data_IF_810701037782
#
_entry.id   IF_810701037782
#
_cell.length_a   1.000
_cell.length_b   1.000
_cell.length_c   1.000
_cell.angle_alpha   90.00
_cell.angle_beta   90.00
_cell.angle_gamma   90.00
#
_symmetry.space_group_name_H-M   'P 1'
#
loop_
_entity.id
_entity.type
_entity.pdbx_description
1 polymer ?
#
# COMPACT_ATOMS: atom_id res chain seq x y z
N UNK A 1 -15.00 -2.04 29.54
CA UNK A 1 -16.68 -2.80 28.83
C UNK A 1 -15.80 -3.34 27.53
N UNK A 2 -15.62 -4.75 27.12
CA UNK A 2 -15.31 -5.31 25.52
C UNK A 2 -16.33 -5.50 24.37
N UNK A 3 -16.52 -4.79 23.74
CA UNK A 3 -17.29 -4.92 23.22
C UNK A 3 -16.98 -6.40 21.71
N UNK A 4 -17.55 -7.58 22.33
CA UNK A 4 -17.23 -8.94 21.60
C UNK A 4 -17.77 -8.49 20.15
N UNK A 5 -17.04 -7.91 18.95
CA UNK A 5 -17.37 -8.64 17.50
C UNK A 5 -17.24 -9.64 17.21
N UNK A 6 -18.20 -10.56 17.86
CA UNK A 6 -17.80 -12.10 17.41
C UNK A 6 -19.23 -12.32 17.16
N UNK A 7 -20.37 -11.56 16.66
CA UNK A 7 -21.34 -11.43 15.75
C UNK A 7 -21.70 -11.72 14.72
N UNK A 8 -21.33 -12.47 13.68
CA UNK A 8 -21.47 -12.87 11.98
C UNK A 8 -22.24 -11.14 11.75
N UNK A 9 -21.78 -10.23 11.27
CA UNK A 9 -22.36 -9.19 11.13
C UNK A 9 -22.53 -10.08 9.64
N UNK A 10 -24.18 -10.00 9.45
CA UNK A 10 -24.89 -10.72 8.15
C UNK A 10 -24.80 -9.45 7.64
N UNK A 11 -23.69 -8.94 6.73
CA UNK A 11 -24.21 -7.63 6.02
C UNK A 11 -24.24 -8.64 4.47
N UNK A 12 -25.64 -7.93 4.44
CA UNK A 12 -26.01 -7.99 3.01
C UNK A 12 -25.29 -7.64 2.04
N UNK A 13 -24.01 -8.65 1.04
CA UNK A 13 -23.41 -8.35 0.12
C UNK A 13 -21.72 -8.28 -0.02
N UNK A 14 -21.15 -8.51 1.37
CA UNK A 14 -19.80 -8.99 1.49
C UNK A 14 -19.62 -10.08 0.96
N UNK A 15 -18.05 -10.58 0.06
CA UNK A 15 -17.78 -11.86 -0.62
C UNK A 15 -17.84 -12.21 0.69
N UNK A 16 -17.56 -13.61 0.53
CA UNK A 16 -16.94 -14.49 1.92
C UNK A 16 -15.63 -14.00 1.93
N UNK A 17 -14.79 -13.58 0.98
CA UNK A 17 -13.17 -13.89 0.72
C UNK A 17 -12.96 -12.52 1.94
N UNK A 18 -13.75 -11.58 1.82
CA UNK A 18 -13.56 -9.69 2.05
C UNK A 18 -14.02 -10.06 3.88
N UNK A 19 -15.25 -11.25 3.88
CA UNK A 19 -15.96 -11.51 5.13
C UNK A 19 -14.64 -12.47 5.93
N UNK A 20 -13.74 -13.44 5.52
CA UNK A 20 -12.92 -13.67 6.24
C UNK A 20 -10.96 -13.76 6.19
N UNK A 21 -11.28 -12.04 6.20
CA UNK A 21 -10.05 -11.35 6.02
C UNK A 21 -10.02 -11.09 7.37
N UNK A 22 -9.17 -11.44 7.99
CA UNK A 22 -8.22 -11.09 9.91
C UNK A 22 -7.80 -9.73 9.41
N UNK A 23 -8.15 -8.85 11.02
CA UNK A 23 -7.84 -7.81 11.22
C UNK A 23 -5.95 -7.93 11.39
N UNK A 24 -5.53 -7.02 10.83
CA UNK A 24 -4.12 -6.89 11.03
C UNK A 24 -3.40 -6.78 11.84
N UNK A 25 -2.38 -7.75 12.93
CA UNK A 25 -1.61 -7.31 14.41
C UNK A 25 -1.75 -5.60 14.28
N UNK A 26 -1.21 -4.75 12.83
CA UNK A 26 -0.64 -3.35 13.34
C UNK A 26 -1.48 -2.80 13.45
N UNK A 27 -2.62 -3.19 12.80
CA UNK A 27 -3.83 -2.30 13.56
C UNK A 27 -4.54 -2.46 14.76
N UNK A 28 -4.41 -3.54 14.99
CA UNK A 28 -4.74 -4.20 16.70
C UNK A 28 -4.02 -3.00 17.80
N UNK A 29 -2.62 -3.13 17.21
CA UNK A 29 -1.93 -2.57 18.05
C UNK A 29 -1.96 -0.86 18.04
N UNK A 30 -2.01 -0.75 16.53
CA UNK A 30 -2.39 0.87 16.79
C UNK A 30 -3.39 1.44 17.47
N UNK A 31 -4.40 0.51 17.36
CA UNK A 31 -5.86 0.77 18.27
C UNK A 31 -5.65 0.55 19.30
N UNK A 32 -4.73 -0.03 20.09
CA UNK A 32 -4.34 0.12 21.29
C UNK A 32 -3.95 1.63 22.23
N UNK A 33 -3.29 1.72 21.18
CA UNK A 33 -2.21 3.10 21.43
C UNK A 33 -2.63 4.56 21.36
N UNK A 34 -3.58 4.04 19.90
CA UNK A 34 -4.16 5.90 19.48
C UNK A 34 -4.71 6.80 20.20
N UNK A 35 -5.45 6.56 21.41
CA UNK A 35 -5.52 7.69 22.26
C UNK A 35 -4.81 7.99 23.47
N UNK A 36 -3.31 6.82 23.45
CA UNK A 36 -2.61 7.24 25.18
C UNK A 36 -1.60 8.32 24.53
N UNK A 37 -1.89 9.40 25.31
CA UNK A 37 -0.27 10.57 26.00
C UNK A 37 0.47 9.69 25.80
N UNK A 38 1.47 10.49 25.31
CA UNK A 38 3.19 10.21 26.04
C UNK A 38 3.79 8.91 25.34
N UNK A 39 2.66 8.00 24.38
CA UNK A 39 3.06 7.31 23.67
C UNK A 39 4.48 7.65 22.46
N UNK A 40 5.19 7.11 22.46
CA UNK A 40 6.11 6.55 21.31
C UNK A 40 5.52 5.73 20.24
N UNK A 41 4.67 6.76 18.94
CA UNK A 41 4.12 5.39 17.99
C UNK A 41 5.42 5.02 17.21
N UNK A 42 5.29 3.58 17.48
CA UNK A 42 6.30 2.85 16.54
C UNK A 42 5.70 1.62 15.80
N UNK A 43 4.37 2.04 15.52
CA UNK A 43 3.14 0.88 14.65
C UNK A 43 3.39 1.09 12.75
N UNK A 44 3.14 2.47 12.44
CA UNK A 44 3.23 2.66 10.83
C UNK A 44 4.99 2.90 10.43
N UNK A 45 4.89 2.64 9.43
CA UNK A 45 6.48 3.23 8.41
C UNK A 45 6.18 4.92 8.25
N UNK A 46 5.94 5.49 8.87
CA UNK A 46 5.60 6.60 8.05
C UNK A 46 6.66 7.49 9.29
N UNK A 47 6.79 9.19 8.35
CA UNK A 47 8.09 9.87 8.97
C UNK A 47 7.24 11.05 10.38
N UNK A 48 8.22 11.53 11.26
CA UNK A 48 7.35 12.72 11.91
C UNK A 48 7.45 13.62 11.61
N UNK A 49 7.70 14.23 10.26
CA UNK A 49 8.05 15.24 9.69
C UNK A 49 6.48 15.88 8.99
N UNK A 50 5.95 16.64 9.50
CA UNK A 50 5.07 17.94 8.45
C UNK A 50 5.24 17.56 6.68
N UNK A 51 4.43 17.60 6.12
CA UNK A 51 4.45 17.99 4.55
C UNK A 51 5.01 19.40 4.19
N UNK A 52 6.14 19.67 3.61
CA UNK A 52 6.79 20.84 3.20
C UNK A 52 5.62 22.19 2.74
N UNK A 53 6.02 23.03 3.61
CA UNK A 53 4.95 24.24 3.29
C UNK A 53 4.46 24.12 1.85
N UNK A 54 6.28 24.36 0.43
CA UNK A 54 5.66 24.57 -0.64
C UNK A 54 5.27 23.30 -1.94
N UNK A 55 5.13 22.39 -1.06
CA UNK A 55 4.29 20.91 -1.68
C UNK A 55 2.81 21.44 -1.35
N UNK A 56 2.09 21.93 0.36
CA UNK A 56 1.08 22.17 0.40
C UNK A 56 0.61 23.18 -0.40
N UNK A 57 1.41 24.60 -0.53
CA UNK A 57 0.97 25.89 -1.09
C UNK A 57 0.43 25.40 -2.70
N UNK A 58 1.56 24.57 -3.11
CA UNK A 58 1.52 24.02 -5.16
C UNK A 58 0.14 23.63 -4.63
N UNK A 59 -0.66 22.75 -3.98
CA UNK A 59 -1.78 21.77 -3.63
C UNK A 59 -2.99 22.82 -3.93
N UNK A 60 -2.93 23.64 -2.46
CA UNK A 60 -3.81 24.61 -2.78
C UNK A 60 -3.95 25.69 -3.78
N UNK A 61 -2.53 25.86 -4.57
CA UNK A 61 -3.08 27.00 -5.33
C UNK A 61 -3.63 26.02 -6.94
N UNK A 62 -3.37 24.63 -7.12
CA UNK A 62 -3.88 23.97 -8.19
C UNK A 62 -5.67 23.73 -8.08
N UNK A 63 -5.89 23.91 -6.64
CA UNK A 63 -7.48 23.68 -6.09
C UNK A 63 -7.82 25.25 -6.37
N UNK A 64 -7.55 26.06 -5.77
CA UNK A 64 -7.95 27.73 -6.73
C UNK A 64 -8.25 27.80 -7.77
N UNK A 65 -7.36 27.56 -8.54
CA UNK A 65 -7.08 27.53 -10.00
C UNK A 65 -8.31 26.81 -10.54
N UNK A 66 -9.00 25.69 -10.05
CA UNK A 66 -10.00 25.12 -10.70
C UNK A 66 -9.82 23.77 -11.14
N UNK A 67 -8.46 23.24 -10.78
CA UNK A 67 -7.67 21.90 -11.33
C UNK A 67 -8.53 21.08 -10.51
N UNK A 68 -9.59 21.07 -10.57
CA UNK A 68 -10.49 19.83 -9.97
C UNK A 68 -11.28 18.74 -10.86
N UNK A 69 -11.45 18.76 -12.11
CA UNK A 69 -11.78 17.84 -13.15
C UNK A 69 -11.55 16.54 -13.19
N UNK A 70 -11.88 15.66 -13.72
CA UNK A 70 -11.61 14.31 -14.53
C UNK A 70 -9.29 14.59 -15.23
N UNK A 71 -8.99 13.83 -14.90
CA UNK A 71 -7.67 14.04 -15.23
C UNK A 71 -7.72 12.59 -16.17
N UNK A 72 -6.63 12.67 -17.01
CA UNK A 72 -6.05 11.52 -17.70
C UNK A 72 -6.18 10.28 -16.85
N UNK A 73 -6.71 9.34 -17.95
CA UNK A 73 -6.84 7.82 -16.92
C UNK A 73 -5.44 7.50 -16.58
N UNK A 74 -4.17 7.47 -17.01
CA UNK A 74 -3.16 7.33 -16.75
C UNK A 74 -2.39 8.28 -15.50
N UNK A 75 -2.74 9.38 -15.39
CA UNK A 75 -2.79 10.58 -14.70
C UNK A 75 -2.42 11.68 -15.41
N UNK A 76 -1.74 12.64 -14.64
CA UNK A 76 -1.84 13.95 -15.38
C UNK A 76 -0.06 14.24 -16.01
N UNK A 77 -0.22 14.64 -16.94
CA UNK A 77 0.82 14.13 -17.97
C UNK A 77 2.12 15.03 -17.12
N UNK A 78 2.01 15.99 -16.89
CA UNK A 78 3.27 16.74 -16.42
C UNK A 78 4.23 15.90 -14.86
N UNK A 79 2.92 15.45 -14.05
CA UNK A 79 3.21 14.64 -12.98
C UNK A 79 4.14 13.25 -13.35
N UNK A 80 3.72 12.59 -14.40
CA UNK A 80 4.24 11.25 -15.40
C UNK A 80 5.35 11.65 -16.03
N UNK A 81 5.53 13.04 -16.48
CA UNK A 81 7.27 12.95 -17.18
C UNK A 81 7.95 13.45 -15.59
N UNK A 82 7.33 14.08 -15.02
CA UNK A 82 8.29 14.15 -13.52
C UNK A 82 8.87 12.83 -12.84
N UNK A 83 7.62 12.03 -13.06
CA UNK A 83 8.10 10.46 -12.25
C UNK A 83 9.53 9.66 -13.39
N UNK A 84 9.22 10.30 -14.36
CA UNK A 84 10.19 9.32 -15.28
C UNK A 84 11.71 10.38 -15.37
N UNK A 85 11.36 11.56 -14.80
CA UNK A 85 13.27 12.22 -14.67
C UNK A 85 13.46 11.55 -13.46
N UNK A 86 12.38 11.37 -12.47
CA UNK A 86 12.99 10.94 -11.47
C UNK A 86 13.10 9.29 -11.59
N UNK A 87 12.91 8.09 -12.04
CA UNK A 87 13.15 6.68 -12.00
C UNK A 87 14.76 7.15 -12.74
N UNK A 88 14.51 7.63 -13.89
CA UNK A 88 16.04 8.09 -14.29
C UNK A 88 17.02 8.34 -13.57
N UNK A 89 16.83 9.67 -12.86
CA UNK A 89 17.73 9.96 -11.99
C UNK A 89 18.04 8.94 -10.86
N UNK A 90 16.95 8.51 -10.10
CA UNK A 90 17.42 7.47 -8.65
C UNK A 90 17.43 6.49 -9.10
N UNK A 91 17.57 5.69 -10.58
CA UNK A 91 17.44 4.50 -10.28
C UNK A 91 18.31 3.80 -11.39
N UNK A 92 18.57 4.98 -12.47
CA UNK A 92 19.13 5.03 -13.99
C UNK A 92 18.45 4.14 -14.94
N UNK A 93 17.14 4.31 -14.77
CA UNK A 93 16.16 3.34 -15.62
C UNK A 93 15.39 4.66 -16.48
N UNK A 94 15.76 4.71 -17.45
CA UNK A 94 14.41 5.18 -18.67
C UNK A 94 13.25 4.50 -18.63
N UNK A 95 12.16 5.39 -18.74
CA UNK A 95 10.75 5.09 -19.12
C UNK A 95 10.02 5.95 -20.03
N UNK A 96 9.30 5.26 -20.82
CA UNK A 96 8.75 5.95 -22.29
C UNK A 96 7.22 6.09 -20.92
N UNK A 97 6.51 7.05 -21.70
CA UNK A 97 5.36 7.55 -20.65
C UNK A 97 4.50 7.02 -20.95
N UNK A 98 3.86 5.63 -21.91
CA UNK A 98 3.09 4.78 -22.06
C UNK A 98 3.43 3.69 -20.70
N UNK A 99 4.45 3.74 -20.44
CA UNK A 99 5.18 2.34 -19.53
C UNK A 99 4.70 3.10 -18.12
N UNK A 100 3.98 3.91 -17.66
CA UNK A 100 3.88 4.88 -16.35
C UNK A 100 2.19 5.00 -16.18
N UNK A 101 2.17 4.40 -15.20
CA UNK A 101 0.72 4.74 -14.65
C UNK A 101 0.56 5.35 -13.40
N UNK A 102 -0.11 7.05 -13.08
CA UNK A 102 -0.37 7.32 -11.45
C UNK A 102 -1.59 6.62 -10.81
N UNK A 103 -0.83 5.76 -9.78
CA UNK A 103 -2.20 5.42 -9.00
C UNK A 103 -2.40 6.33 -8.08
N UNK A 104 -3.65 6.59 -7.16
CA UNK A 104 -3.81 7.50 -5.69
C UNK A 104 -3.11 7.25 -4.79
N UNK A 105 -2.58 5.92 -4.65
CA UNK A 105 -1.53 5.13 -3.47
C UNK A 105 -0.63 4.07 -4.24
N UNK A 106 0.24 4.14 -3.45
CA UNK A 106 1.05 2.68 -3.39
C UNK A 106 0.77 1.07 -3.30
N UNK A 107 -0.63 1.43 -2.38
CA UNK A 107 -1.66 0.04 -2.12
C UNK A 107 -2.08 0.20 -3.44
N UNK A 108 -2.45 0.99 -3.71
CA UNK A 108 -3.38 0.86 -4.82
C UNK A 108 -3.11 0.70 -6.08
N UNK A 109 -1.81 0.61 -6.23
CA UNK A 109 -0.88 -0.19 -7.29
C UNK A 109 -0.64 -1.25 -7.38
N UNK A 110 -0.63 -1.96 -6.37
CA UNK A 110 -0.26 -3.22 -5.60
C UNK A 110 -1.62 -3.95 -5.96
N UNK A 111 -2.34 -3.21 -5.82
CA UNK A 111 -3.52 -4.00 -5.50
C UNK A 111 -4.06 -4.26 -7.11
N UNK A 112 -3.70 -3.15 -8.19
CA UNK A 112 -4.71 -3.04 -9.63
C UNK A 112 -3.21 -4.73 -10.09
N UNK A 113 -2.17 -4.50 -9.84
CA UNK A 113 -0.99 -5.27 -9.99
C UNK A 113 -1.28 -6.85 -9.78
N UNK A 114 -1.74 -6.89 -8.41
CA UNK A 114 -2.25 -8.47 -7.86
C UNK A 114 -3.57 -8.76 -8.90
N UNK A 115 -4.87 -7.70 -8.83
CA UNK A 115 -5.46 -7.80 -10.10
C UNK A 115 -5.40 -8.33 -11.64
N UNK A 116 -4.75 -7.30 -11.75
CA UNK A 116 -4.20 -7.68 -12.99
C UNK A 116 -3.21 -9.75 -13.82
N UNK A 117 -2.37 -9.99 -12.10
CA UNK A 117 -1.84 -11.44 -12.52
C UNK A 117 -1.98 -11.97 -12.03
N UNK A 118 -2.80 -12.43 -11.28
CA UNK A 118 -2.99 -13.42 -10.02
C UNK A 118 -4.47 -14.09 -10.20
N UNK A 119 -4.97 -15.01 -10.67
CA UNK A 119 -6.28 -16.17 -10.70
C UNK A 119 -6.38 -16.45 -9.46
N UNK A 120 -7.51 -16.94 -9.37
CA UNK A 120 -7.09 -18.01 -8.09
C UNK A 120 -6.67 -18.97 -7.95
N UNK A 121 -6.61 -19.55 -6.97
CA UNK A 121 -5.56 -20.70 -6.81
C UNK A 121 -4.28 -20.42 -6.98
N UNK A 122 -3.69 -19.26 -8.00
CA UNK A 122 -2.74 -19.17 -8.24
C UNK A 122 -1.51 -19.05 -7.05
N UNK A 123 -0.22 -19.23 -7.14
CA UNK A 123 0.39 -19.28 -5.79
C UNK A 123 1.31 -17.53 -5.92
N UNK A 124 1.15 -17.22 -5.41
CA UNK A 124 2.35 -15.90 -4.81
C UNK A 124 3.50 -16.16 -4.25
N UNK A 125 4.72 -15.59 -4.44
CA UNK A 125 5.83 -15.90 -3.22
C UNK A 125 5.60 -14.68 -2.70
N UNK A 126 5.65 -14.44 -1.24
CA UNK A 126 5.88 -12.88 -0.70
C UNK A 126 7.42 -13.02 0.46
N UNK A 127 8.22 -12.05 -0.10
CA UNK A 127 9.30 -12.25 0.97
C UNK A 127 9.13 -11.68 1.82
N UNK A 128 9.25 -12.06 2.99
CA UNK A 128 9.15 -11.85 4.33
C UNK A 128 10.16 -11.73 5.49
N UNK A 129 10.04 -10.40 6.51
CA UNK A 129 8.61 -10.20 6.86
C UNK A 129 8.80 -8.94 5.91
N UNK A 130 7.55 -8.78 5.85
CA UNK A 130 6.85 -7.44 4.72
C UNK A 130 5.65 -6.81 5.54
N UNK A 131 4.88 -5.64 5.14
CA UNK A 131 4.11 -5.13 5.58
C UNK A 131 2.75 -6.36 5.14
N UNK A 132 1.79 -6.33 5.89
CA UNK A 132 1.10 -7.42 5.67
C UNK A 132 0.36 -7.22 4.96
N UNK A 133 -0.43 -6.34 4.74
CA UNK A 133 -1.60 -5.77 3.42
C UNK A 133 -0.66 -6.60 1.99
N UNK A 134 0.36 -6.98 1.76
CA UNK A 134 0.48 -7.94 0.60
C UNK A 134 -0.06 -8.61 0.79
N UNK A 135 0.05 -9.41 1.46
CA UNK A 135 -0.49 -10.47 2.29
C UNK A 135 -1.86 -10.62 1.71
N UNK A 136 -2.56 -10.05 2.41
CA UNK A 136 -4.51 -9.13 2.29
C UNK A 136 -4.95 -9.08 1.05
N UNK A 137 -3.54 -8.55 -0.09
CA UNK A 137 -4.01 -8.23 -1.49
C UNK A 137 -3.90 -9.45 -2.47
N UNK A 138 -3.12 -10.95 -2.12
CA UNK A 138 -3.15 -11.88 -2.48
C UNK A 138 -4.03 -12.38 -2.59
N UNK A 139 -4.81 -12.50 -1.02
CA UNK A 139 -5.76 -12.94 -0.39
C UNK A 139 -6.82 -12.71 -1.23
N UNK A 140 -7.00 -11.02 -1.47
CA UNK A 140 -8.32 -10.74 -2.06
C UNK A 140 -8.67 -11.30 -3.01
N UNK A 141 -7.57 -11.64 -4.13
CA UNK A 141 -7.60 -11.89 -5.18
C UNK A 141 -7.45 -13.83 -5.37
N UNK A 142 -7.72 -14.20 -4.32
CA UNK A 142 -7.96 -15.65 -4.23
C UNK A 142 -6.74 -16.37 -4.52
N UNK A 143 -5.65 -15.32 -4.41
CA UNK A 143 -4.53 -16.31 -4.02
C UNK A 143 -4.04 -17.30 -3.18
N UNK A 144 -2.92 -18.09 -3.13
CA UNK A 144 -2.40 -18.27 -2.26
C UNK A 144 -0.89 -18.44 -1.95
N UNK A 145 -0.82 -17.78 -0.87
CA UNK A 145 0.65 -17.01 -0.23
C UNK A 145 1.15 -18.08 -0.11
N UNK A 146 2.79 -17.82 -0.27
CA UNK A 146 3.56 -18.54 -0.19
C UNK A 146 4.90 -18.02 0.07
N UNK A 147 5.77 -18.58 1.48
CA UNK A 147 6.03 -17.64 2.41
C UNK A 147 7.35 -17.42 2.27
N UNK A 148 8.22 -16.54 1.77
CA UNK A 148 9.70 -16.58 1.61
C UNK A 148 10.30 -15.87 2.60
N UNK A 149 11.13 -16.47 3.76
CA UNK A 149 11.59 -15.92 4.58
C UNK A 149 12.98 -15.53 4.30
N UNK A 150 13.39 -13.89 4.55
CA UNK A 150 14.64 -13.88 4.62
C UNK A 150 15.46 -13.91 6.25
N UNK A 151 16.63 -14.29 6.26
CA UNK A 151 17.17 -14.62 7.35
C UNK A 151 18.47 -13.61 8.07
N UNK A 152 18.73 -13.22 8.92
CA UNK A 152 20.15 -12.72 8.90
C UNK A 152 21.07 -13.66 9.09
N UNK A 153 22.40 -13.27 8.57
CA UNK A 153 23.22 -14.27 8.73
C UNK A 153 24.50 -13.25 9.15
N UNK A 154 25.98 -13.51 9.05
CA UNK A 154 26.81 -12.55 9.63
C UNK A 154 27.45 -11.60 8.65
N UNK A 155 26.90 -11.66 6.75
CA UNK A 155 27.54 -10.82 6.09
C UNK A 155 26.39 -9.47 5.81
N UNK A 156 24.79 -9.95 6.33
CA UNK A 156 23.41 -9.69 7.07
C UNK A 156 22.52 -10.41 6.16
N UNK A 157 21.40 -9.69 5.92
CA UNK A 157 20.25 -10.35 5.59
C UNK A 157 20.21 -11.06 4.17
N UNK A 158 19.75 -12.50 3.75
CA UNK A 158 19.55 -13.47 3.08
C UNK A 158 18.42 -13.82 2.77
N UNK A 159 18.04 -14.60 1.90
CA UNK A 159 17.02 -15.21 1.43
C UNK A 159 17.19 -16.79 1.25
N UNK A 160 16.60 -17.47 2.34
CA UNK A 160 16.58 -18.67 2.43
C UNK A 160 15.79 -19.56 1.58
N UNK A 161 16.00 -20.03 0.44
CA UNK A 161 15.58 -20.68 -0.56
C UNK A 161 15.75 -22.32 -0.32
#
# INVERSE_FOLDING_TARGET
MGVIMSEKIEFFGLSQTVAELAETDISKVAKYGWDRQGLIPLWFGEGDVPTPKYICDASVESMQMGETFYTHQNGLSDLRKELIKYTKRSFGVALEEDRLTVTNSGMMAISLAMQMLVNPDDEVVVIGPVWPNIYSTVELNKGIVTHASIKMGQDGWFLDL
#
